data_IF_410345666460
#
_entry.id   IF_410345666460
#
_cell.length_a   1.000
_cell.length_b   1.000
_cell.length_c   1.000
_cell.angle_alpha   90.00
_cell.angle_beta   90.00
_cell.angle_gamma   90.00
#
_symmetry.space_group_name_H-M   'P 1'
#
loop_
_entity.id
_entity.type
_entity.pdbx_description
1 polymer ?
#
# COMPACT_ATOMS: atom_id res chain seq x y z
N UNK A 1 -10.29 20.32 -49.93
CA UNK A 1 -9.51 20.11 -48.52
C UNK A 1 -10.27 20.89 -47.40
N UNK A 2 -11.42 19.85 -47.17
CA UNK A 2 -12.84 20.74 -46.13
C UNK A 2 -14.01 19.75 -45.65
N UNK A 3 -13.45 18.64 -45.91
CA UNK A 3 -14.86 17.42 -45.77
C UNK A 3 -14.25 16.62 -44.52
N UNK A 4 -12.72 16.76 -43.72
CA UNK A 4 -11.97 15.55 -43.34
C UNK A 4 -12.70 16.31 -41.34
N UNK A 5 -12.05 17.48 -41.59
CA UNK A 5 -11.79 18.55 -40.04
C UNK A 5 -13.24 18.38 -39.43
N UNK A 6 -14.61 18.04 -40.00
CA UNK A 6 -16.08 18.31 -39.55
C UNK A 6 -16.40 17.00 -38.83
N UNK A 7 -15.61 16.09 -39.65
CA UNK A 7 -15.76 14.64 -39.10
C UNK A 7 -15.14 13.95 -37.49
N UNK A 8 -14.23 14.94 -37.76
CA UNK A 8 -13.31 14.41 -36.35
C UNK A 8 -13.94 15.46 -34.93
N UNK A 9 -14.51 16.85 -35.12
CA UNK A 9 -14.92 17.41 -34.31
C UNK A 9 -16.19 16.22 -33.85
N UNK A 10 -16.80 16.34 -34.54
CA UNK A 10 -18.39 15.16 -33.96
C UNK A 10 -18.22 14.24 -33.39
N UNK A 11 -16.94 13.17 -33.74
CA UNK A 11 -16.58 11.98 -33.08
C UNK A 11 -15.60 12.47 -31.61
N UNK A 12 -15.10 13.77 -31.58
CA UNK A 12 -14.66 13.70 -30.40
C UNK A 12 -15.93 14.85 -28.93
N UNK A 13 -16.77 15.23 -29.47
CA UNK A 13 -18.03 15.78 -28.91
C UNK A 13 -18.98 14.33 -28.43
N UNK A 14 -18.77 13.70 -29.25
CA UNK A 14 -19.65 12.14 -28.81
C UNK A 14 -19.09 11.18 -27.87
N UNK A 15 -17.65 11.02 -27.88
CA UNK A 15 -16.27 10.19 -27.12
C UNK A 15 -16.63 10.80 -25.54
N UNK A 16 -16.37 12.18 -25.49
CA UNK A 16 -16.73 13.01 -24.24
C UNK A 16 -18.31 12.95 -23.70
N UNK A 17 -19.38 13.20 -24.16
CA UNK A 17 -20.71 13.05 -24.08
C UNK A 17 -20.78 11.61 -23.63
N UNK A 18 -20.45 10.63 -24.09
CA UNK A 18 -20.52 9.08 -23.54
C UNK A 18 -19.61 8.74 -22.17
N UNK A 19 -18.51 9.46 -22.14
CA UNK A 19 -17.80 9.19 -21.12
C UNK A 19 -18.15 10.24 -20.21
N UNK A 20 -18.70 10.74 -20.47
CA UNK A 20 -19.25 11.55 -18.96
C UNK A 20 -20.59 11.58 -18.51
N UNK A 21 -21.56 10.26 -19.35
CA UNK A 21 -22.65 9.45 -18.61
C UNK A 21 -22.21 8.08 -17.85
N UNK A 22 -20.70 7.04 -18.34
CA UNK A 22 -20.27 6.05 -17.60
C UNK A 22 -20.65 6.02 -16.48
N UNK A 23 -19.50 7.30 -15.40
CA UNK A 23 -19.60 7.10 -14.20
C UNK A 23 -20.95 7.37 -13.66
N UNK A 24 -22.00 8.59 -14.02
CA UNK A 24 -22.98 8.80 -13.27
C UNK A 24 -23.94 8.07 -13.99
N UNK A 25 -24.36 7.11 -15.01
CA UNK A 25 -25.34 5.85 -14.86
C UNK A 25 -24.47 4.99 -14.15
N UNK A 26 -23.53 4.58 -13.92
CA UNK A 26 -22.53 3.21 -12.85
C UNK A 26 -22.78 3.69 -11.44
N UNK A 27 -23.06 5.46 -11.28
CA UNK A 27 -22.99 5.58 -9.75
C UNK A 27 -24.31 5.88 -9.25
N UNK A 28 -25.31 5.63 -10.16
CA UNK A 28 -26.79 6.06 -9.73
C UNK A 28 -27.74 4.43 -9.38
N UNK A 29 -27.08 3.53 -9.70
CA UNK A 29 -27.76 1.98 -9.92
C UNK A 29 -26.82 1.08 -9.02
N UNK A 30 -25.45 1.01 -8.60
CA UNK A 30 -24.94 0.23 -8.09
C UNK A 30 -24.13 0.56 -6.84
N UNK A 31 -24.68 -0.54 -6.19
CA UNK A 31 -24.11 -0.35 -4.75
C UNK A 31 -22.68 0.05 -3.98
N UNK A 32 -21.83 0.54 -3.47
CA UNK A 32 -20.88 1.44 -3.43
C UNK A 32 -19.65 -0.30 -3.42
N UNK A 33 -20.51 -1.01 -2.78
CA UNK A 33 -19.49 -2.69 -2.84
C UNK A 33 -19.59 -3.17 -4.22
N UNK A 34 -20.37 -2.74 -5.11
CA UNK A 34 -20.00 -3.59 -6.79
C UNK A 34 -19.18 -2.31 -7.17
N UNK A 35 -19.31 -1.22 -7.03
CA UNK A 35 -17.68 -0.53 -7.60
C UNK A 35 -16.45 -1.08 -7.20
N UNK A 36 -16.50 -1.20 -5.70
CA UNK A 36 -15.22 -1.24 -5.31
C UNK A 36 -14.46 -3.10 -5.48
N UNK A 37 -15.48 -3.84 -5.86
CA UNK A 37 -15.62 -5.10 -5.91
C UNK A 37 -14.98 -5.18 -7.92
N UNK A 38 -15.54 -4.21 -8.76
CA UNK A 38 -15.09 -3.90 -9.93
C UNK A 38 -14.10 -3.49 -9.92
N UNK A 39 -13.18 -2.19 -9.30
CA UNK A 39 -12.34 -1.43 -9.01
C UNK A 39 -10.89 -2.78 -8.55
N UNK A 40 -10.87 -3.54 -7.91
CA UNK A 40 -9.99 -4.85 -8.09
C UNK A 40 -10.05 -5.89 -8.97
N UNK A 41 -11.38 -5.93 -9.81
CA UNK A 41 -11.29 -7.26 -10.73
C UNK A 41 -10.44 -6.37 -12.10
N UNK A 42 -10.69 -5.17 -12.48
CA UNK A 42 -9.97 -4.59 -13.65
C UNK A 42 -8.91 -4.26 -13.06
N UNK A 43 -8.15 -3.75 -11.83
CA UNK A 43 -6.82 -3.95 -11.65
C UNK A 43 -6.00 -4.77 -11.73
N UNK A 44 -6.38 -6.03 -11.28
CA UNK A 44 -6.14 -7.57 -11.28
C UNK A 44 -5.83 -7.91 -12.73
N UNK A 45 -6.66 -7.56 -13.46
CA UNK A 45 -6.44 -8.15 -14.70
C UNK A 45 -5.68 -7.34 -15.81
N UNK A 46 -5.65 -5.87 -15.22
CA UNK A 46 -4.69 -4.95 -15.93
C UNK A 46 -3.63 -5.13 -15.28
N UNK A 47 -3.14 -5.76 -14.11
CA UNK A 47 -1.69 -5.89 -13.49
C UNK A 47 -1.21 -7.41 -14.29
N UNK A 48 -2.81 -8.13 -15.04
CA UNK A 48 -1.77 -9.75 -15.51
C UNK A 48 -1.45 -9.27 -16.73
N UNK A 49 -2.20 -8.70 -17.56
CA UNK A 49 -1.90 -8.53 -18.70
C UNK A 49 -0.53 -7.65 -19.27
N UNK A 50 -0.60 -6.48 -18.26
CA UNK A 50 0.48 -6.09 -18.22
C UNK A 50 1.98 -6.56 -17.66
N UNK A 51 2.10 -7.48 -16.63
CA UNK A 51 3.14 -8.61 -16.34
C UNK A 51 3.01 -9.23 -17.38
N UNK A 52 2.40 -9.75 -18.41
CA UNK A 52 2.11 -10.75 -19.47
C UNK A 52 3.26 -10.45 -21.06
N UNK A 53 2.50 -8.64 -21.07
CA UNK A 53 3.35 -7.84 -21.95
C UNK A 53 4.27 -7.37 -21.78
N UNK A 54 5.13 -7.59 -20.65
CA UNK A 54 6.30 -7.12 -20.31
C UNK A 54 7.21 -8.05 -20.60
N UNK A 55 8.90 -7.74 -21.01
CA UNK A 55 9.57 -8.99 -21.04
C UNK A 55 10.16 -9.35 -20.23
N UNK A 56 10.52 -10.86 -19.83
CA UNK A 56 10.93 -10.94 -18.41
C UNK A 56 12.33 -11.10 -18.18
N UNK A 57 12.91 -11.54 -16.96
CA UNK A 57 14.03 -11.83 -16.38
C UNK A 57 14.92 -13.07 -17.13
N UNK A 58 14.05 -14.06 -17.03
CA UNK A 58 14.64 -15.35 -17.67
C UNK A 58 14.22 -15.82 -18.77
N UNK A 59 14.99 -16.63 -19.13
CA UNK A 59 14.18 -17.74 -20.33
C UNK A 59 13.13 -18.32 -20.19
N UNK A 60 12.35 -18.92 -19.13
CA UNK A 60 11.90 -20.06 -18.76
C UNK A 60 10.57 -18.41 -18.37
N UNK A 61 9.84 -18.71 -18.88
CA UNK A 61 8.49 -18.09 -18.12
C UNK A 61 7.81 -18.62 -17.30
N UNK A 62 6.98 -17.90 -16.45
CA UNK A 62 6.18 -18.46 -15.21
C UNK A 62 4.99 -18.76 -15.75
N UNK A 63 3.40 -19.76 -15.37
CA UNK A 63 2.69 -20.11 -16.08
C UNK A 63 1.94 -18.79 -15.84
N UNK A 64 0.71 -18.63 -17.02
CA UNK A 64 -0.06 -17.45 -16.89
C UNK A 64 -1.14 -17.61 -15.53
N UNK A 65 -1.35 -18.78 -15.23
CA UNK A 65 -2.18 -18.93 -13.91
C UNK A 65 -0.92 -18.12 -12.74
N UNK A 66 0.06 -18.57 -12.69
CA UNK A 66 0.59 -17.98 -11.25
C UNK A 66 1.18 -16.16 -11.60
N UNK A 67 0.91 -16.15 -12.80
CA UNK A 67 1.24 -14.51 -13.52
C UNK A 67 -0.04 -13.72 -12.84
N UNK A 68 -1.29 -14.46 -13.24
CA UNK A 68 -2.40 -13.99 -12.58
C UNK A 68 -2.33 -13.67 -11.28
N UNK A 69 -2.40 -15.07 -10.30
CA UNK A 69 -2.49 -15.06 -8.76
C UNK A 69 -1.41 -14.05 -8.53
N UNK A 70 -0.20 -13.88 -8.78
CA UNK A 70 0.76 -12.90 -8.69
C UNK A 70 0.34 -11.38 -8.65
N UNK A 71 -0.43 -11.29 -9.78
CA UNK A 71 -0.86 -9.69 -10.25
C UNK A 71 -2.15 -9.22 -8.90
N UNK A 72 -3.18 -10.58 -8.82
CA UNK A 72 -3.95 -10.48 -7.66
C UNK A 72 -3.22 -10.30 -6.42
N UNK A 73 -2.52 -11.16 -5.97
CA UNK A 73 -2.21 -10.98 -4.65
C UNK A 73 -1.41 -9.28 -4.49
N UNK A 74 -1.17 -9.06 -5.31
CA UNK A 74 -0.12 -7.77 -5.17
C UNK A 74 -1.08 -7.00 -5.30
N UNK A 75 -2.73 -6.81 -6.01
CA UNK A 75 -3.78 -5.66 -5.68
C UNK A 75 -4.29 -6.07 -5.04
N UNK A 76 -4.28 -6.95 -4.29
CA UNK A 76 -5.55 -7.00 -2.63
C UNK A 76 -4.45 -7.15 -1.91
N UNK A 77 -3.09 -6.93 -2.08
CA UNK A 77 -2.03 -6.57 -0.56
C UNK A 77 -1.71 -7.61 -0.16
N UNK A 78 -2.19 -9.30 -0.51
CA UNK A 78 -2.30 -10.46 0.43
C UNK A 78 -1.11 -10.90 0.81
N UNK A 79 -0.06 -10.77 -0.09
CA UNK A 79 1.61 -11.52 -0.03
C UNK A 79 1.59 -12.68 -0.08
N UNK A 80 0.45 -13.52 -0.95
CA UNK A 80 0.89 -14.64 -1.43
C UNK A 80 1.72 -14.71 -2.42
N UNK A 81 2.81 -15.43 -2.54
CA UNK A 81 3.72 -15.88 -3.68
C UNK A 81 3.19 -17.04 -4.29
N UNK A 82 3.20 -17.18 -5.68
CA UNK A 82 2.65 -18.22 -6.79
C UNK A 82 4.35 -18.03 -7.27
N UNK A 83 5.16 -17.31 -7.28
CA UNK A 83 6.25 -17.33 -8.42
C UNK A 83 7.12 -16.05 -7.57
N UNK A 84 8.98 -17.17 -7.45
CA UNK A 84 9.82 -15.82 -7.14
C UNK A 84 10.07 -14.63 -7.04
N UNK A 85 9.95 -13.92 -6.63
CA UNK A 85 9.99 -12.77 -6.99
C UNK A 85 11.45 -11.97 -7.83
N UNK A 86 12.41 -13.08 -7.43
CA UNK A 86 13.81 -12.86 -7.92
C UNK A 86 13.98 -12.41 -9.64
N UNK A 87 12.24 -13.69 -10.29
CA UNK A 87 12.24 -14.16 -11.34
C UNK A 87 11.78 -12.97 -12.70
N UNK A 88 11.07 -11.93 -11.80
CA UNK A 88 10.58 -10.87 -12.12
C UNK A 88 11.74 -9.75 -13.02
N UNK A 89 11.44 -8.96 -13.85
CA UNK A 89 12.17 -7.98 -14.27
C UNK A 89 12.04 -6.80 -13.47
N UNK A 90 13.02 -5.66 -13.58
CA UNK A 90 12.96 -4.07 -13.05
C UNK A 90 11.49 -3.71 -13.13
N UNK A 91 11.22 -4.06 -15.02
CA UNK A 91 10.16 -2.96 -15.32
C UNK A 91 9.01 -4.20 -14.48
N UNK A 92 9.00 -5.45 -14.53
CA UNK A 92 7.63 -6.06 -14.01
C UNK A 92 7.55 -5.77 -12.33
N UNK A 93 9.17 -5.81 -11.63
CA UNK A 93 8.83 -5.30 -10.21
C UNK A 93 8.24 -3.82 -10.15
N UNK A 94 8.41 -2.75 -10.62
CA UNK A 94 7.94 -1.45 -10.97
C UNK A 94 6.54 -1.34 -11.00
N UNK A 95 6.02 -1.97 -12.04
CA UNK A 95 4.39 -3.07 -12.01
C UNK A 95 3.72 -3.01 -11.01
N UNK A 96 4.31 -4.14 -10.37
CA UNK A 96 3.65 -4.72 -9.22
C UNK A 96 3.86 -3.95 -7.85
N UNK A 97 4.68 -2.79 -8.17
CA UNK A 97 4.92 -1.66 -7.34
C UNK A 97 3.70 -0.70 -7.50
N UNK A 98 3.40 -0.23 -8.48
CA UNK A 98 2.12 0.21 -9.15
C UNK A 98 1.07 -0.29 -8.38
N UNK A 99 0.95 -1.82 -8.56
CA UNK A 99 -0.18 -2.26 -8.11
C UNK A 99 -0.39 -2.32 -6.76
N UNK A 100 0.68 -3.05 -5.75
CA UNK A 100 0.69 -2.71 -4.38
C UNK A 100 0.21 -1.11 -3.83
N UNK A 101 0.75 -0.30 -4.86
CA UNK A 101 0.56 1.28 -4.12
C UNK A 101 -0.96 0.98 -4.55
N UNK A 102 -1.41 0.97 -5.59
CA UNK A 102 -2.94 1.15 -5.84
C UNK A 102 -3.55 0.23 -5.55
N UNK A 103 -3.40 -0.93 -4.83
CA UNK A 103 -4.61 -1.52 -4.24
C UNK A 103 -3.94 -1.39 -2.84
N UNK A 104 -3.18 -0.56 -2.04
CA UNK A 104 -3.18 -0.47 -1.15
C UNK A 104 -4.42 0.50 -0.36
N UNK A 105 -4.57 -0.09 1.45
CA UNK A 105 -5.61 0.57 2.16
C UNK A 105 -5.15 1.87 2.07
N UNK A 106 -4.78 2.66 2.38
CA UNK A 106 -4.30 3.95 2.02
C UNK A 106 -4.92 4.72 0.89
N UNK A 107 -4.89 3.67 -0.21
CA UNK A 107 -5.26 4.62 -1.65
C UNK A 107 -6.29 4.56 -1.94
N UNK A 108 -6.68 3.15 -1.91
CA UNK A 108 -8.48 2.77 -1.91
C UNK A 108 -9.73 3.50 -0.87
N UNK A 109 -8.87 4.18 0.28
CA UNK A 109 -9.80 5.21 1.42
C UNK A 109 -9.91 6.31 1.04
N UNK A 110 -8.71 7.09 -0.13
CA UNK A 110 -8.83 8.31 -0.67
C UNK A 110 -9.74 7.98 -1.52
N UNK A 111 -9.22 7.14 -2.56
CA UNK A 111 -10.61 6.51 -3.41
C UNK A 111 -11.90 6.80 -3.39
N UNK A 112 -12.68 6.09 -2.13
CA UNK A 112 -13.97 6.08 -1.80
C UNK A 112 -13.81 7.27 -1.10
N UNK A 113 -13.20 8.27 -0.22
CA UNK A 113 -13.71 9.73 -0.24
C UNK A 113 -13.52 10.55 -1.60
N UNK A 114 -12.96 10.67 -2.44
CA UNK A 114 -13.57 10.90 -3.60
C UNK A 114 -14.94 10.64 -4.27
N UNK A 115 -14.68 9.11 -3.93
CA UNK A 115 -16.53 9.26 -4.70
C UNK A 115 -17.50 9.30 -4.07
N UNK A 116 -17.33 9.49 -3.14
CA UNK A 116 -18.23 9.54 -1.99
C UNK A 116 -18.68 10.69 -1.78
N UNK A 117 -17.67 11.82 -2.33
CA UNK A 117 -17.73 13.80 -2.82
C UNK A 117 -18.56 13.47 -4.15
N UNK A 118 -18.55 13.06 -5.15
CA UNK A 118 -19.00 12.60 -6.39
C UNK A 118 -20.69 12.63 -5.91
N UNK A 119 -20.57 11.23 -5.02
CA UNK A 119 -22.51 11.46 -4.46
C UNK A 119 -23.07 12.28 -3.90
N UNK A 120 -22.51 12.84 -3.14
CA UNK A 120 -23.29 13.97 -2.46
C UNK A 120 -23.35 15.23 -3.52
N UNK A 121 -22.68 15.64 -4.31
CA UNK A 121 -22.64 16.51 -5.35
C UNK A 121 -23.62 16.06 -6.38
N UNK A 122 -24.11 14.69 -6.72
CA UNK A 122 -25.06 14.40 -7.42
C UNK A 122 -26.46 14.55 -6.89
N UNK A 123 -26.89 14.27 -5.51
CA UNK A 123 -28.02 14.92 -4.81
C UNK A 123 -27.98 16.14 -4.63
N UNK A 124 -28.63 17.11 -5.22
CA UNK A 124 -29.09 18.73 -4.42
C UNK A 124 -30.19 18.54 -4.13
N UNK A 125 -30.29 18.54 -2.35
CA UNK A 125 -31.86 18.97 -1.82
C UNK A 125 -31.27 19.87 -0.87
N UNK A 126 -31.53 20.93 -0.87
CA UNK A 126 -30.45 22.30 -0.63
C UNK A 126 -31.75 22.71 0.88
N UNK A 127 -31.18 22.99 2.07
CA UNK A 127 -31.05 24.65 2.27
C UNK A 127 -29.65 25.05 2.80
N UNK A 128 -28.84 25.79 1.95
CA UNK A 128 -29.01 27.29 2.67
C UNK A 128 -27.78 27.37 3.98
N UNK A 129 -26.34 27.30 3.41
CA UNK A 129 -25.51 28.71 3.74
C UNK A 129 -24.58 29.20 2.46
N UNK A 130 -24.04 30.97 2.63
CA UNK A 130 -23.58 31.20 1.41
C UNK A 130 -21.45 31.22 1.49
N UNK A 131 -21.29 31.31 0.23
CA UNK A 131 -19.72 32.14 -0.03
C UNK A 131 -18.70 31.38 0.04
N UNK A 132 -18.05 31.00 -0.88
CA UNK A 132 -16.99 30.34 -0.77
C UNK A 132 -16.43 30.24 -2.37
N UNK A 133 -14.89 31.19 -2.60
CA UNK A 133 -14.95 30.80 -4.14
C UNK A 133 -14.02 29.99 -4.49
N UNK A 134 -14.40 29.98 -5.65
CA UNK A 134 -13.60 28.22 -6.45
C UNK A 134 -12.14 28.38 -6.24
N UNK A 135 -11.72 27.44 -5.57
CA UNK A 135 -10.43 26.53 -5.06
C UNK A 135 -9.51 26.78 -5.85
N UNK A 136 -8.46 27.36 -6.39
CA UNK A 136 -7.12 27.29 -7.31
C UNK A 136 -5.97 26.12 -6.61
N UNK A 137 -6.47 24.59 -7.36
CA UNK A 137 -5.83 24.12 -7.56
C UNK A 137 -4.52 24.60 -7.62
N UNK A 138 -3.02 24.66 -7.15
CA UNK A 138 -1.68 25.10 -7.56
C UNK A 138 -1.33 23.65 -7.52
N UNK A 139 -1.02 23.19 -8.62
CA UNK A 139 -0.13 22.18 -8.81
C UNK A 139 1.36 22.23 -7.85
N UNK A 140 1.51 21.52 -7.07
CA UNK A 140 2.99 21.17 -6.45
C UNK A 140 3.45 20.44 -7.39
N UNK A 141 4.15 20.87 -8.79
CA UNK A 141 5.52 19.71 -9.18
C UNK A 141 6.24 19.60 -8.27
N UNK A 142 6.23 17.80 -7.56
CA UNK A 142 7.22 17.19 -7.38
C UNK A 142 8.44 17.14 -8.15
N UNK A 143 9.33 18.45 -8.16
CA UNK A 143 10.75 17.83 -8.69
C UNK A 143 11.27 16.49 -8.21
N UNK A 144 11.39 15.71 -9.44
CA UNK A 144 12.42 14.38 -9.18
C UNK A 144 13.78 14.84 -8.95
N UNK A 145 14.72 14.85 -8.24
CA UNK A 145 16.21 14.78 -8.05
C UNK A 145 16.10 13.80 -8.82
N UNK A 146 16.92 14.23 -9.61
CA UNK A 146 17.76 12.90 -11.07
C UNK A 146 19.35 13.05 -10.29
N UNK A 147 19.68 12.12 -9.30
CA UNK A 147 20.73 11.40 -9.13
C UNK A 147 21.35 10.73 -10.15
N UNK A 148 22.20 11.19 -10.72
CA UNK A 148 23.23 10.53 -11.51
C UNK A 148 24.14 9.04 -10.97
N UNK A 149 24.23 8.25 -11.26
CA UNK A 149 24.81 7.27 -11.15
C UNK A 149 25.26 6.52 -12.14
N UNK A 150 26.35 6.26 -12.33
CA UNK A 150 27.04 5.86 -13.59
C UNK A 150 27.12 4.50 -13.47
N UNK A 151 26.94 3.98 -14.65
CA UNK A 151 27.16 2.17 -14.61
C UNK A 151 28.91 2.29 -14.72
N UNK A 152 29.07 0.85 -13.84
CA UNK A 152 30.17 0.08 -13.85
C UNK A 152 29.96 -1.27 -13.65
N UNK A 153 29.84 -2.39 -14.80
CA UNK A 153 30.13 -3.66 -14.69
C UNK A 153 29.97 -4.57 -13.60
N UNK A 154 29.65 -6.11 -14.19
CA UNK A 154 29.80 -7.24 -13.85
C UNK A 154 29.59 -7.94 -12.48
N UNK A 155 28.93 -8.59 -11.96
CA UNK A 155 28.68 -10.13 -12.76
C UNK A 155 27.18 -10.66 -11.93
N UNK A 156 26.46 -11.46 -12.89
CA UNK A 156 24.75 -11.30 -12.24
C UNK A 156 23.72 -10.83 -12.52
N UNK A 157 22.92 -10.88 -13.37
CA UNK A 157 21.56 -9.65 -13.93
C UNK A 157 20.74 -9.37 -12.39
N UNK A 158 21.68 -8.47 -11.54
CA UNK A 158 21.24 -8.03 -10.04
C UNK A 158 19.91 -7.10 -10.62
N UNK A 159 18.81 -7.09 -9.45
CA UNK A 159 17.99 -6.25 -9.50
C UNK A 159 18.58 -4.51 -9.25
N UNK A 160 18.08 -3.81 -9.67
CA UNK A 160 18.95 -2.60 -9.64
C UNK A 160 18.77 -2.04 -8.43
N UNK A 161 19.42 -1.08 -7.14
CA UNK A 161 19.43 -1.31 -6.21
C UNK A 161 18.26 -0.29 -5.65
N UNK A 162 17.92 0.72 -6.84
CA UNK A 162 16.89 1.67 -6.76
C UNK A 162 15.70 1.08 -6.94
N UNK A 163 15.52 0.25 -7.89
CA UNK A 163 14.37 -0.64 -7.71
C UNK A 163 14.08 -1.61 -6.49
N UNK A 164 14.81 -2.25 -6.13
CA UNK A 164 15.18 -2.85 -5.19
C UNK A 164 14.11 -1.85 -3.84
N UNK A 165 15.02 -1.13 -3.59
CA UNK A 165 14.86 0.30 -2.53
C UNK A 165 13.47 0.52 -2.64
N UNK A 166 12.80 0.73 -3.85
CA UNK A 166 11.75 1.80 -4.07
C UNK A 166 10.58 0.30 -4.04
N UNK A 167 10.43 -0.95 -4.15
CA UNK A 167 9.49 -1.72 -4.21
C UNK A 167 9.48 -2.29 -2.61
N UNK A 168 10.88 -2.29 -1.98
CA UNK A 168 10.44 -2.84 -0.95
C UNK A 168 9.70 -1.73 0.26
N UNK A 169 10.24 -0.18 0.58
CA UNK A 169 9.66 0.84 0.51
C UNK A 169 8.18 0.53 0.50
N UNK A 170 8.22 0.72 -0.76
CA UNK A 170 6.10 0.68 -1.07
C UNK A 170 5.43 -0.87 -0.91
N UNK A 171 6.17 -1.83 -0.89
CA UNK A 171 5.35 -3.07 -0.25
C UNK A 171 5.00 -3.32 1.24
N UNK A 172 6.01 -2.80 2.38
CA UNK A 172 6.51 -2.46 3.79
C UNK A 172 5.37 -1.82 3.97
N UNK A 173 4.65 -0.48 3.26
CA UNK A 173 4.18 0.54 3.14
C UNK A 173 2.61 -0.13 2.91
N UNK A 174 2.39 -0.36 2.08
CA UNK A 174 1.06 -1.09 1.70
C UNK A 174 0.93 -1.94 2.52
N UNK A 175 1.97 -2.78 2.79
CA UNK A 175 1.19 -3.87 4.15
C UNK A 175 1.26 -5.24 3.28
N UNK A 176 1.96 -5.13 1.53
CA UNK A 176 1.71 -6.33 0.82
C UNK A 176 2.80 -7.57 0.97
N UNK A 177 3.90 -7.44 1.91
CA UNK A 177 4.61 -8.44 2.09
C UNK A 177 5.82 -9.20 1.46
N UNK A 178 5.85 -8.63 -0.40
CA UNK A 178 6.64 -9.22 -1.41
C UNK A 178 8.11 -8.00 -0.53
N UNK A 179 8.94 -9.06 -0.96
CA UNK A 179 10.29 -8.75 -1.44
C UNK A 179 11.06 -9.49 -2.49
N UNK A 180 11.93 -8.72 -3.31
CA UNK A 180 12.51 -9.26 -4.60
C UNK A 180 13.68 -9.50 -4.03
N UNK A 181 13.31 -11.05 -3.09
CA UNK A 181 14.81 -12.08 -2.95
C UNK A 181 13.30 -13.17 -2.99
N UNK A 182 13.93 -14.38 -3.17
CA UNK A 182 13.64 -15.68 -2.35
C UNK A 182 13.31 -16.09 -1.09
N UNK A 183 14.01 -15.37 -0.36
CA UNK A 183 14.00 -16.00 0.86
C UNK A 183 13.19 -15.16 1.81
N UNK A 184 12.43 -13.90 1.27
CA UNK A 184 12.22 -12.70 1.68
C UNK A 184 13.01 -12.19 2.93
N UNK A 185 12.84 -11.11 4.12
CA UNK A 185 13.53 -10.47 5.22
C UNK A 185 14.45 -11.79 5.71
N UNK A 186 14.34 -12.60 5.49
CA UNK A 186 15.55 -13.93 6.29
C UNK A 186 16.90 -13.83 5.68
N UNK A 187 16.97 -13.20 4.52
CA UNK A 187 18.27 -12.59 4.06
C UNK A 187 19.24 -11.95 4.79
N UNK A 188 18.40 -11.20 5.52
CA UNK A 188 18.82 -9.69 5.83
C UNK A 188 18.56 -9.21 7.57
N UNK A 189 18.50 -11.13 8.00
CA UNK A 189 18.09 -10.89 9.08
C UNK A 189 19.31 -11.00 10.45
N UNK A 190 20.77 -10.18 10.18
CA UNK A 190 21.92 -10.09 10.50
C UNK A 190 21.92 -8.17 10.55
N UNK A 191 21.51 -7.71 9.36
CA UNK A 191 21.47 -6.23 9.47
C UNK A 191 20.28 -5.72 10.13
N UNK A 192 20.58 -5.47 11.38
CA UNK A 192 19.16 -4.98 12.01
C UNK A 192 19.01 -3.08 12.12
N UNK A 193 19.83 -2.64 11.20
CA UNK A 193 19.67 -1.47 10.00
C UNK A 193 18.59 -1.25 9.51
N UNK A 194 18.48 -2.09 8.49
CA UNK A 194 17.27 -2.79 7.81
C UNK A 194 16.16 -2.57 8.12
N UNK A 195 15.95 -3.40 9.01
CA UNK A 195 14.47 -3.99 9.88
C UNK A 195 14.03 -2.56 10.54
N UNK A 196 14.99 -1.92 11.72
CA UNK A 196 14.72 -1.20 12.21
C UNK A 196 14.05 0.21 11.37
N UNK A 197 15.04 0.37 9.99
CA UNK A 197 14.11 1.56 9.50
C UNK A 197 12.95 0.92 8.62
N UNK A 198 12.45 -0.23 8.48
CA UNK A 198 11.39 -0.61 7.69
C UNK A 198 10.50 -0.48 8.70
N UNK A 199 10.60 -0.96 10.32
CA UNK A 199 9.75 -1.19 11.19
C UNK A 199 8.95 -0.14 11.56
N UNK A 200 9.26 1.49 11.63
CA UNK A 200 7.97 2.31 11.64
C UNK A 200 7.02 2.72 10.50
N UNK A 201 7.55 2.28 9.05
CA UNK A 201 6.58 1.94 7.80
C UNK A 201 5.90 0.88 7.36
N UNK A 202 6.17 -0.20 8.14
CA UNK A 202 5.47 -1.09 8.57
C UNK A 202 4.18 -0.34 9.43
N UNK A 203 4.04 0.06 10.39
CA UNK A 203 2.77 0.81 11.19
C UNK A 203 2.25 1.61 10.62
N UNK A 204 2.72 2.37 10.20
CA UNK A 204 2.37 3.37 9.49
C UNK A 204 1.22 3.62 8.25
N UNK A 205 1.55 1.74 7.60
CA UNK A 205 0.71 1.73 6.47
C UNK A 205 -0.08 1.50 6.43
N UNK A 206 -0.89 0.61 7.54
CA UNK A 206 -2.57 0.14 7.38
C UNK A 206 -2.89 0.76 8.89
N UNK A 207 -2.80 -0.37 10.13
CA UNK A 207 -3.18 0.36 10.99
C UNK A 207 -3.42 1.33 11.88
N UNK A 208 -2.11 2.20 11.67
CA UNK A 208 -1.66 3.29 12.45
C UNK A 208 -2.01 4.31 11.32
N UNK A 209 -1.94 4.07 10.22
CA UNK A 209 -3.12 5.16 9.29
C UNK A 209 -3.92 6.13 9.86
N UNK A 210 -4.66 5.72 10.52
CA UNK A 210 -5.81 6.98 11.02
C UNK A 210 -5.51 7.92 12.30
N UNK A 211 -4.36 7.09 13.06
CA UNK A 211 -3.65 8.01 14.50
C UNK A 211 -2.63 9.06 13.38
N UNK A 212 -1.78 8.34 12.34
CA UNK A 212 -0.78 9.23 11.48
C UNK A 212 -1.28 10.48 10.69
N UNK A 213 -2.79 9.90 10.07
CA UNK A 213 -3.17 11.07 9.53
C UNK A 213 -4.00 12.20 10.39
N UNK A 214 -4.22 12.13 10.96
CA UNK A 214 -4.47 12.88 12.47
C UNK A 214 -3.43 13.65 13.15
N UNK A 215 -2.25 13.04 12.92
CA UNK A 215 -0.92 13.65 13.56
C UNK A 215 -0.59 14.66 12.37
N UNK A 216 -0.50 14.41 11.26
CA UNK A 216 0.04 15.12 9.67
C UNK A 216 -1.07 16.24 9.88
N UNK A 217 -2.83 16.03 10.16
CA UNK A 217 -3.27 17.33 10.31
C UNK A 217 -3.15 18.40 11.50
N UNK A 218 -2.69 17.58 12.70
CA UNK A 218 -2.18 18.66 13.74
C UNK A 218 -0.76 19.22 13.32
N UNK A 219 0.15 18.38 12.82
CA UNK A 219 1.26 19.23 11.97
C UNK A 219 1.15 20.86 11.07
N UNK A 220 0.30 20.00 10.24
CA UNK A 220 -0.34 20.93 8.81
C UNK A 220 -1.04 22.44 9.59
N UNK A 221 -1.85 22.01 10.66
CA UNK A 221 -2.50 23.24 11.64
C UNK A 221 -1.75 24.14 12.35
N UNK A 222 -0.69 23.57 13.26
CA UNK A 222 0.50 24.03 13.54
C UNK A 222 1.81 25.12 12.63
N UNK A 223 1.91 24.49 11.17
CA UNK A 223 2.47 25.21 10.40
C UNK A 223 2.01 26.43 9.96
N UNK A 224 0.45 25.53 9.31
CA UNK A 224 0.27 26.90 8.21
C UNK A 224 -1.08 27.68 8.95
N UNK A 225 -1.59 27.42 10.13
CA UNK A 225 -2.14 28.60 11.05
C UNK A 225 -3.71 28.01 10.62
N UNK A 226 -3.83 28.39 9.47
CA UNK A 226 -5.28 27.93 9.03
C UNK A 226 -6.29 27.09 10.07
N UNK A 227 -7.93 27.60 10.08
CA UNK A 227 -9.14 27.45 10.76
C UNK A 227 -9.33 26.44 9.67
N UNK A 228 -9.09 25.93 8.63
CA UNK A 228 -9.70 24.64 7.61
C UNK A 228 -9.47 23.77 8.80
N UNK A 229 -8.24 23.62 9.17
CA UNK A 229 -7.52 22.18 9.70
C UNK A 229 -8.01 21.99 10.95
N UNK A 230 -8.67 23.36 11.53
CA UNK A 230 -9.24 23.16 13.03
C UNK A 230 -10.67 22.81 12.73
N UNK A 231 -11.29 23.09 11.51
CA UNK A 231 -12.52 22.90 11.37
C UNK A 231 -12.85 21.08 11.43
N UNK A 232 -11.99 20.80 10.71
CA UNK A 232 -11.58 19.46 9.80
C UNK A 232 -11.58 18.52 11.16
N UNK A 233 -10.09 19.00 12.30
CA UNK A 233 -10.50 18.29 13.09
C UNK A 233 -11.68 17.93 14.03
N UNK A 234 -12.55 19.05 14.25
CA UNK A 234 -13.66 19.14 15.13
C UNK A 234 -14.64 18.53 14.39
N UNK A 235 -15.44 18.69 13.28
CA UNK A 235 -16.16 17.95 12.62
C UNK A 235 -15.60 16.73 11.78
N UNK A 236 -14.80 16.09 12.12
CA UNK A 236 -14.77 14.65 11.40
C UNK A 236 -16.00 13.70 11.25
N UNK A 237 -16.20 13.72 12.27
CA UNK A 237 -17.72 12.99 12.18
C UNK A 237 -18.64 12.94 10.85
N UNK A 238 -18.82 14.74 10.61
CA UNK A 238 -19.77 14.91 9.00
C UNK A 238 -19.15 14.51 7.83
N UNK A 239 -17.62 14.29 8.33
CA UNK A 239 -16.87 14.36 6.80
C UNK A 239 -16.91 12.95 5.89
N UNK A 240 -17.35 12.16 6.37
CA UNK A 240 -17.97 10.56 6.01
C UNK A 240 -17.06 9.65 5.65
N UNK A 241 -15.48 10.14 6.26
CA UNK A 241 -14.06 9.58 6.44
C UNK A 241 -14.06 8.71 7.70
N UNK A 242 -14.07 7.30 7.27
CA UNK A 242 -14.22 6.29 8.25
C UNK A 242 -12.85 6.26 9.17
N UNK A 243 -11.77 6.80 8.25
CA UNK A 243 -10.36 6.81 9.19
C UNK A 243 -9.95 7.65 9.49
N UNK A 244 -11.02 9.19 9.53
CA UNK A 244 -10.51 10.10 10.65
C UNK A 244 -11.26 9.75 12.34
N UNK A 245 -10.68 9.16 13.17
CA UNK A 245 -11.32 8.75 14.63
C UNK A 245 -10.72 9.38 15.13
N UNK A 246 -12.02 9.83 16.28
CA UNK A 246 -11.74 10.62 17.25
C UNK A 246 -10.39 10.22 17.88
N UNK A 247 -9.83 11.50 19.13
CA UNK A 247 -8.05 11.62 19.77
C UNK A 247 -8.31 10.73 20.38
N UNK A 248 -9.28 9.96 21.03
CA UNK A 248 -9.30 8.91 21.83
C UNK A 248 -9.80 7.51 21.36
N UNK A 249 -10.43 7.54 20.37
CA UNK A 249 -10.17 6.16 19.51
C UNK A 249 -8.79 5.92 18.95
N UNK A 250 -7.74 7.03 18.33
CA UNK A 250 -6.48 6.75 17.82
C UNK A 250 -5.77 6.34 18.97
N UNK A 251 -5.95 6.97 20.09
CA UNK A 251 -5.12 6.48 21.42
C UNK A 251 -5.27 5.15 21.67
N UNK A 252 -6.55 4.77 21.85
CA UNK A 252 -6.99 3.13 22.17
C UNK A 252 -6.82 2.40 21.20
N UNK A 253 -6.33 2.66 19.50
CA UNK A 253 -5.87 1.75 18.49
C UNK A 253 -4.76 1.74 19.05
N UNK A 254 -3.88 2.87 19.11
CA UNK A 254 -2.28 2.87 19.46
C UNK A 254 -2.20 2.13 20.73
N UNK A 255 -2.84 2.38 21.74
CA UNK A 255 -2.61 1.46 22.56
C UNK A 255 -2.81 -0.38 22.88
N UNK A 256 -3.62 -0.61 21.82
CA UNK A 256 -3.75 -1.88 21.36
C UNK A 256 -2.99 -2.51 20.86
N UNK A 257 -2.85 -1.87 19.40
CA UNK A 257 -1.79 -2.30 18.10
C UNK A 257 -0.46 -2.65 19.66
N UNK A 258 0.45 -1.68 20.25
CA UNK A 258 1.15 -1.78 20.84
C UNK A 258 1.38 -2.48 22.06
N UNK A 259 0.19 -2.94 22.57
CA UNK A 259 -0.19 -4.05 23.48
C UNK A 259 0.01 -5.49 22.95
N UNK A 260 -1.00 -5.76 22.24
CA UNK A 260 -0.39 -6.75 21.62
C UNK A 260 0.42 -7.21 20.58
N UNK A 261 1.59 -6.64 20.30
CA UNK A 261 2.79 -6.43 19.79
C UNK A 261 3.78 -6.72 21.10
N UNK A 262 3.56 -6.48 22.25
CA UNK A 262 4.56 -6.36 23.31
C UNK A 262 4.48 -7.29 23.54
N UNK A 263 3.16 -8.23 24.08
CA UNK A 263 2.80 -9.35 24.23
C UNK A 263 3.48 -10.68 23.30
N UNK A 264 2.89 -10.68 22.26
CA UNK A 264 4.01 -11.11 21.40
C UNK A 264 5.35 -11.35 21.40
N UNK A 265 5.62 -10.33 21.54
CA UNK A 265 7.12 -10.10 21.51
C UNK A 265 7.73 -11.11 22.60
N UNK A 266 6.96 -10.87 23.78
CA UNK A 266 7.72 -11.13 24.96
C UNK A 266 7.90 -12.88 25.06
N UNK A 267 6.53 -13.36 24.48
CA UNK A 267 5.99 -14.88 24.42
C UNK A 267 6.90 -15.22 23.03
N UNK A 268 7.18 -14.76 22.32
CA UNK A 268 8.32 -14.92 21.26
C UNK A 268 9.82 -14.91 21.32
N UNK A 269 10.07 -14.32 22.31
CA UNK A 269 11.46 -14.13 22.87
C UNK A 269 11.56 -15.09 24.16
N UNK A 270 10.57 -15.47 25.03
CA UNK A 270 10.56 -16.43 26.08
C UNK A 270 10.87 -17.86 25.56
N UNK A 271 10.36 -18.13 24.56
CA UNK A 271 10.02 -19.80 24.12
C UNK A 271 11.18 -19.36 22.29
N UNK A 272 11.62 -18.99 22.21
CA UNK A 272 12.57 -19.41 20.85
C UNK A 272 14.00 -18.66 21.32
N UNK A 273 14.31 -18.39 22.34
CA UNK A 273 15.41 -17.50 22.47
C UNK A 273 16.75 -18.30 22.22
N UNK A 274 16.59 -19.58 22.25
CA UNK A 274 17.27 -20.59 22.74
C UNK A 274 17.25 -21.80 21.38
N UNK A 275 16.80 -21.37 20.64
CA UNK A 275 16.30 -22.21 19.42
C UNK A 275 16.87 -22.02 18.22
N UNK A 276 17.06 -22.96 17.28
CA UNK A 276 18.49 -22.75 16.10
C UNK A 276 18.05 -21.81 14.85
N UNK A 277 17.27 -20.74 15.13
CA UNK A 277 16.37 -19.72 14.45
C UNK A 277 16.85 -18.58 14.99
N UNK A 278 17.49 -18.60 16.36
CA UNK A 278 18.17 -17.53 16.72
C UNK A 278 19.61 -17.63 17.02
N UNK A 279 19.85 -18.73 16.42
CA UNK A 279 21.62 -18.96 16.31
C UNK A 279 21.67 -18.59 15.51
N UNK A 280 23.56 -18.15 16.55
CA UNK A 280 24.01 -17.14 15.67
C UNK A 280 24.14 -15.85 15.61
N UNK A 281 22.86 -15.03 16.15
CA UNK A 281 22.39 -13.71 16.44
C UNK A 281 23.09 -13.12 17.90
N UNK A 282 23.44 -11.90 17.60
CA UNK A 282 23.93 -11.19 18.63
C UNK A 282 22.44 -11.06 19.40
N UNK A 283 22.45 -10.67 20.71
CA UNK A 283 21.78 -10.11 22.06
C UNK A 283 20.42 -8.99 20.92
N UNK A 284 21.53 -7.85 20.05
CA UNK A 284 20.53 -6.79 19.98
C UNK A 284 20.04 -7.61 18.57
N UNK A 285 20.59 -7.94 18.12
CA UNK A 285 19.76 -8.65 16.94
C UNK A 285 18.76 -9.77 17.07
N UNK A 286 18.85 -10.13 17.74
CA UNK A 286 17.28 -11.26 18.60
C UNK A 286 16.63 -10.44 18.48
N UNK A 287 16.45 -9.15 19.33
CA UNK A 287 15.90 -8.67 19.51
C UNK A 287 14.70 -7.61 18.55
N UNK A 288 15.65 -6.72 17.71
CA UNK A 288 15.25 -6.38 16.58
C UNK A 288 14.55 -7.35 15.62
N UNK A 289 15.16 -8.50 15.51
CA UNK A 289 14.73 -9.55 14.74
C UNK A 289 13.37 -9.63 15.45
N UNK A 290 13.18 -10.00 16.25
CA UNK A 290 11.75 -10.95 17.05
C UNK A 290 10.88 -9.30 17.23
N UNK A 291 11.29 -8.19 17.36
CA UNK A 291 10.48 -7.25 17.36
C UNK A 291 9.74 -6.84 15.73
N UNK A 292 10.90 -7.23 14.71
CA UNK A 292 10.04 -6.82 13.62
C UNK A 292 9.37 -7.99 12.87
N UNK A 293 9.35 -9.17 13.31
CA UNK A 293 8.94 -10.41 13.11
C UNK A 293 7.47 -10.33 13.81
N UNK A 294 7.09 -9.74 14.60
CA UNK A 294 6.27 -9.85 15.27
C UNK A 294 5.47 -8.61 15.16
N UNK A 295 6.05 -7.73 14.48
CA UNK A 295 5.07 -6.46 14.26
C UNK A 295 4.56 -7.10 12.97
N UNK A 296 5.52 -7.42 12.09
CA UNK A 296 4.88 -8.20 10.75
C UNK A 296 3.83 -8.93 10.81
N UNK A 297 3.61 -9.85 12.00
CA UNK A 297 2.94 -11.04 11.92
C UNK A 297 1.48 -10.59 11.70
N UNK A 298 0.94 -9.37 12.33
CA UNK A 298 -0.24 -8.23 11.83
C UNK A 298 -0.52 -7.77 10.46
N UNK A 299 0.64 -7.03 9.83
CA UNK A 299 0.58 -5.85 9.31
C UNK A 299 1.35 -6.43 8.16
N UNK A 300 2.18 -6.93 7.43
CA UNK A 300 3.04 -7.59 6.79
C UNK A 300 3.56 -8.77 6.32
N UNK A 301 3.23 -9.26 5.50
CA UNK A 301 3.49 -10.86 5.40
C UNK A 301 4.94 -11.06 5.26
N UNK A 302 6.02 -9.65 5.30
CA UNK A 302 7.22 -10.13 6.06
C UNK A 302 8.15 -10.75 7.04
N UNK A 303 8.61 -11.58 6.75
CA UNK A 303 9.27 -12.90 7.50
C UNK A 303 10.83 -12.68 7.35
N UNK A 304 11.47 -12.87 8.85
CA UNK A 304 13.16 -12.54 8.60
C UNK A 304 13.05 -13.76 9.72
N UNK A 305 12.20 -14.76 10.30
CA UNK A 305 12.25 -16.25 10.50
C UNK A 305 11.30 -17.36 9.56
N UNK A 306 11.97 -17.86 9.49
CA UNK A 306 11.49 -19.29 8.82
C UNK A 306 9.99 -19.37 9.89
N UNK A 307 8.85 -19.62 9.76
CA UNK A 307 7.73 -19.72 10.14
C UNK A 307 7.59 -21.62 10.04
N UNK A 308 8.22 -22.48 9.68
CA UNK A 308 7.93 -23.69 9.00
C UNK A 308 8.57 -24.32 10.62
N UNK A 309 10.39 -23.89 11.18
CA UNK A 309 10.86 -24.11 11.54
C UNK A 309 10.19 -23.79 12.95
N UNK A 310 9.42 -22.58 13.59
CA UNK A 310 9.15 -21.90 14.92
C UNK A 310 8.24 -22.65 15.40
N UNK A 311 8.00 -22.56 16.92
CA UNK A 311 7.80 -23.66 17.54
C UNK A 311 5.89 -23.28 17.44
N UNK A 312 5.36 -24.46 17.33
CA UNK A 312 3.73 -24.58 17.00
C UNK A 312 2.43 -23.40 18.43
N UNK A 313 3.39 -23.60 19.33
CA UNK A 313 2.65 -22.47 20.61
C UNK A 313 2.45 -20.74 19.90
N UNK A 314 3.67 -20.36 19.01
CA UNK A 314 4.02 -19.33 18.61
C UNK A 314 3.27 -19.27 17.58
N UNK A 315 3.06 -20.20 16.63
CA UNK A 315 2.59 -20.48 14.67
C UNK A 315 1.24 -20.18 15.69
N UNK A 316 0.62 -20.90 16.64
CA UNK A 316 -0.95 -20.51 16.87
C UNK A 316 -1.52 -19.17 17.45
N UNK A 317 -0.48 -18.85 18.08
CA UNK A 317 -0.22 -17.38 18.53
C UNK A 317 -0.49 -16.20 17.36
N UNK A 318 0.29 -16.79 16.25
CA UNK A 318 0.33 -15.85 14.98
C UNK A 318 -0.95 -15.83 13.88
N UNK A 319 -1.78 -17.25 13.72
CA UNK A 319 -2.66 -17.46 13.59
C UNK A 319 -4.19 -16.27 14.45
N UNK A 320 -3.62 -16.33 15.77
CA UNK A 320 -5.02 -15.67 16.27
C UNK A 320 -4.71 -14.17 15.84
N UNK A 321 -3.64 -13.91 15.47
CA UNK A 321 -3.33 -12.12 15.21
C UNK A 321 -3.35 -11.98 14.07
N UNK A 322 -3.63 -12.72 12.63
CA UNK A 322 -3.66 -12.26 11.46
C UNK A 322 -4.94 -12.66 11.11
#
# INVERSE_FOLDING_TARGET
MNVFTKKQHRFCCFFTHRLRFLPRFVAFHFHPFFLQLCYFLILSMLGYFSLKLSKPRTRVRPNDLDLFFTSVSASTVSSMVAVEMEVFSNSQLILLTLLMFLGGEVFTSMLDLVLARYKVTTNPFSPTSKTGTPFKANQVELGLVTIPHSESENHKPSIKIVTFSLFTIVSTFASCGFIPTNENMMVFKNNSGLLLLLLPHVLLGNTLYPPCLRLVIMLLKKVTRREEYSYLLKNFKDMGYDHMLSALHCCLLVATVLGLNVVQFVMLCSMEWNSNIMEGLNVYQKLVASLFQVTNARHSGESVFDLSSISSAILVLFIVMM
#
